data_IF_008790653013
#
_entry.id   IF_008790653013
#
_cell.length_a   1.000
_cell.length_b   1.000
_cell.length_c   1.000
_cell.angle_alpha   90.00
_cell.angle_beta   90.00
_cell.angle_gamma   90.00
#
_symmetry.space_group_name_H-M   'P 1'
#
loop_
_entity.id
_entity.type
_entity.pdbx_description
1 polymer ?
#
# COMPACT_ATOMS: atom_id res chain seq x y z
N UNK A 1 15.03 -9.56 -23.68
CA UNK A 1 15.22 -8.73 -23.05
C UNK A 1 14.49 -7.60 -23.37
N UNK A 2 13.80 -7.06 -22.69
CA UNK A 2 12.60 -6.28 -23.27
C UNK A 2 13.82 -4.53 -22.42
N UNK A 3 13.34 -3.32 -23.41
CA UNK A 3 13.78 -1.94 -22.90
C UNK A 3 12.77 -1.75 -22.01
N UNK A 4 13.40 -1.40 -20.94
CA UNK A 4 12.22 -0.82 -19.38
C UNK A 4 12.76 0.30 -18.96
N UNK A 5 11.88 1.36 -18.77
CA UNK A 5 11.72 2.46 -18.76
C UNK A 5 11.54 2.76 -17.04
N UNK A 6 12.43 3.44 -15.96
CA UNK A 6 11.85 3.59 -14.89
C UNK A 6 11.89 5.10 -14.42
N UNK A 7 10.73 5.49 -13.88
CA UNK A 7 10.06 6.76 -13.75
C UNK A 7 9.72 7.06 -12.44
N UNK A 8 10.18 8.02 -11.47
CA UNK A 8 10.03 8.07 -10.14
C UNK A 8 10.79 7.11 -9.45
N UNK A 9 11.75 6.61 -9.91
CA UNK A 9 12.43 5.44 -9.13
C UNK A 9 13.81 6.19 -8.03
N UNK A 10 13.44 7.45 -7.34
CA UNK A 10 14.02 8.12 -6.50
C UNK A 10 13.49 8.19 -5.47
N UNK A 11 11.93 8.51 -5.71
CA UNK A 11 10.81 8.54 -4.50
C UNK A 11 10.76 7.66 -3.77
N UNK A 12 10.05 7.55 -2.81
CA UNK A 12 10.10 6.68 -1.58
C UNK A 12 9.29 5.11 -1.78
N UNK A 13 8.37 5.10 -2.89
CA UNK A 13 7.78 3.69 -3.80
C UNK A 13 9.31 3.72 -4.04
N UNK A 14 9.59 4.44 -5.14
CA UNK A 14 10.83 4.16 -6.52
C UNK A 14 11.89 3.43 -5.64
N UNK A 15 12.43 3.96 -4.58
CA UNK A 15 13.17 3.65 -4.03
C UNK A 15 13.39 2.05 -3.60
N UNK A 16 12.38 1.65 -2.65
CA UNK A 16 12.01 0.56 -2.26
C UNK A 16 12.33 -0.39 -3.52
N UNK A 17 10.95 -0.45 -4.56
CA UNK A 17 10.95 -0.75 -5.64
C UNK A 17 12.60 -1.04 -6.38
N UNK A 18 13.38 -0.66 -6.25
CA UNK A 18 14.97 -0.55 -6.81
C UNK A 18 15.66 -1.57 -6.01
N UNK A 19 15.38 -1.17 -4.13
CA UNK A 19 16.07 -2.35 -3.34
C UNK A 19 14.97 -3.28 -3.56
N UNK A 20 14.06 -3.79 -4.11
CA UNK A 20 13.85 -5.29 -4.47
C UNK A 20 13.93 -6.14 -5.80
N UNK A 21 14.06 -4.69 -6.72
CA UNK A 21 14.65 -5.35 -7.92
C UNK A 21 15.93 -6.13 -7.87
N UNK A 22 16.80 -5.10 -6.64
CA UNK A 22 18.52 -5.35 -6.94
C UNK A 22 18.41 -6.65 -5.49
N UNK A 23 18.10 -7.02 -4.88
CA UNK A 23 17.56 -8.13 -4.21
C UNK A 23 17.02 -9.41 -5.11
N UNK A 24 16.09 -9.19 -6.42
CA UNK A 24 15.57 -10.26 -6.68
C UNK A 24 16.44 -10.86 -7.88
N UNK A 25 17.58 -9.78 -8.16
CA UNK A 25 18.04 -9.62 -9.78
C UNK A 25 17.49 -9.13 -10.99
N UNK A 26 16.25 -8.91 -10.78
CA UNK A 26 15.64 -8.64 -11.80
C UNK A 26 16.13 -7.46 -12.79
N UNK A 27 17.15 -6.49 -12.64
CA UNK A 27 18.13 -5.75 -13.71
C UNK A 27 18.81 -7.08 -14.70
N UNK A 28 19.00 -7.96 -13.92
CA UNK A 28 19.65 -9.40 -15.24
C UNK A 28 18.83 -9.85 -16.41
N UNK A 29 17.37 -9.50 -16.01
CA UNK A 29 16.18 -10.11 -17.02
C UNK A 29 15.87 -9.08 -18.07
N UNK A 30 16.55 -7.51 -17.99
CA UNK A 30 15.83 -6.51 -18.55
C UNK A 30 17.15 -5.86 -19.38
N UNK A 31 16.85 -4.67 -20.26
CA UNK A 31 17.42 -3.71 -20.09
C UNK A 31 16.77 -2.09 -19.63
N UNK A 32 17.43 -1.98 -18.70
CA UNK A 32 16.95 -0.93 -18.20
C UNK A 32 17.41 0.49 -18.80
N UNK A 33 16.05 1.38 -18.38
CA UNK A 33 16.70 2.68 -18.84
C UNK A 33 15.90 3.87 -17.86
N UNK A 34 16.82 4.46 -16.95
CA UNK A 34 16.05 5.44 -15.93
C UNK A 34 16.08 6.90 -16.51
N UNK A 35 14.74 7.83 -16.00
CA UNK A 35 14.59 8.72 -16.55
C UNK A 35 14.35 9.73 -15.12
N UNK A 36 15.02 11.25 -15.48
CA UNK A 36 14.50 12.58 -14.27
C UNK A 36 14.12 12.92 -14.29
N UNK A 37 13.19 13.92 -13.96
CA UNK A 37 12.64 14.91 -14.06
C UNK A 37 13.50 16.22 -13.50
N UNK A 38 14.92 15.88 -12.80
CA UNK A 38 16.08 17.02 -12.40
C UNK A 38 16.99 17.04 -12.47
N UNK A 39 17.24 15.67 -12.46
CA UNK A 39 18.79 15.39 -12.88
C UNK A 39 19.57 14.63 -14.25
N UNK A 40 18.56 15.19 -15.49
CA UNK A 40 18.76 14.24 -16.98
C UNK A 40 20.44 14.71 -17.37
N UNK A 41 21.25 13.87 -18.05
CA UNK A 41 22.24 13.73 -18.60
C UNK A 41 23.24 13.40 -17.29
N UNK A 42 23.02 13.58 -16.23
CA UNK A 42 23.60 12.44 -15.30
C UNK A 42 23.93 10.80 -15.53
N UNK A 43 24.78 10.37 -14.60
CA UNK A 43 25.22 8.85 -14.87
C UNK A 43 23.55 7.99 -14.42
N UNK A 44 23.40 7.33 -15.52
CA UNK A 44 22.48 6.30 -14.22
C UNK A 44 22.71 5.22 -12.76
N UNK A 45 21.77 4.86 -12.70
CA UNK A 45 22.64 4.22 -11.13
C UNK A 45 23.37 2.63 -11.79
N UNK A 46 24.15 2.73 -10.62
CA UNK A 46 25.08 1.65 -10.82
C UNK A 46 24.51 0.21 -10.83
N UNK A 47 23.42 -0.18 -9.57
CA UNK A 47 22.64 -0.97 -9.74
C UNK A 47 21.90 -1.60 -10.86
N UNK A 48 21.73 -0.84 -12.10
CA UNK A 48 21.11 -1.28 -13.05
C UNK A 48 22.27 -1.91 -14.22
N UNK A 49 22.88 -2.27 -14.09
CA UNK A 49 24.22 -2.82 -14.71
C UNK A 49 24.37 -2.39 -15.93
N UNK A 50 24.09 -1.12 -16.26
CA UNK A 50 24.39 -0.19 -17.45
C UNK A 50 25.03 0.76 -17.07
N UNK A 51 26.24 1.57 -18.21
CA UNK A 51 26.98 2.65 -18.10
C UNK A 51 25.84 4.06 -19.28
N UNK A 52 24.55 3.93 -18.56
CA UNK A 52 23.79 4.88 -19.60
C UNK A 52 23.80 5.94 -18.47
N UNK A 53 23.18 7.07 -18.97
CA UNK A 53 23.12 8.09 -18.80
C UNK A 53 21.34 8.47 -18.46
N UNK A 54 21.01 9.31 -17.63
CA UNK A 54 19.54 9.60 -17.35
C UNK A 54 18.98 10.21 -18.23
N UNK A 55 17.88 9.76 -18.86
CA UNK A 55 17.06 10.10 -20.02
C UNK A 55 16.01 11.18 -19.54
N UNK A 56 15.30 12.67 -19.98
CA UNK A 56 13.98 12.89 -19.69
C UNK A 56 13.10 12.44 -19.83
N UNK A 57 12.55 12.52 -18.34
CA UNK A 57 10.80 11.97 -18.30
C UNK A 57 10.08 12.51 -18.95
N UNK A 58 10.11 13.55 -19.62
CA UNK A 58 8.97 14.49 -20.21
C UNK A 58 9.48 14.29 -21.93
N UNK A 59 10.17 13.33 -22.60
CA UNK A 59 10.65 13.21 -23.41
C UNK A 59 9.57 11.94 -24.20
N UNK A 60 9.35 11.90 -24.94
CA UNK A 60 7.93 11.44 -25.55
C UNK A 60 8.65 10.31 -26.14
N UNK A 61 10.06 10.42 -27.49
CA UNK A 61 10.67 9.83 -28.31
C UNK A 61 11.69 8.93 -27.41
N UNK A 62 12.28 9.65 -26.45
CA UNK A 62 12.97 8.04 -25.53
C UNK A 62 11.48 7.25 -24.60
N UNK A 63 10.51 7.82 -24.61
CA UNK A 63 9.80 6.77 -23.60
C UNK A 63 9.05 5.51 -24.88
N UNK A 64 8.74 6.44 -26.17
CA UNK A 64 8.42 5.19 -27.34
C UNK A 64 9.05 4.35 -27.79
N UNK A 65 10.67 4.61 -27.05
CA UNK A 65 11.57 3.38 -27.76
C UNK A 65 11.48 2.36 -26.56
N UNK A 66 10.70 2.39 -25.32
CA UNK A 66 10.72 1.79 -24.61
C UNK A 66 9.57 0.32 -25.19
N UNK A 67 9.97 -1.19 -24.57
CA UNK A 67 8.81 -1.53 -24.44
C UNK A 67 7.71 -1.96 -23.17
N UNK A 68 8.27 -1.11 -22.20
CA UNK A 68 7.54 -1.23 -20.92
C UNK A 68 8.16 -0.25 -20.12
N UNK A 69 6.91 0.15 -19.32
CA UNK A 69 7.58 1.64 -18.22
C UNK A 69 7.10 1.29 -16.86
N UNK A 70 7.65 1.49 -16.19
CA UNK A 70 7.36 1.18 -14.75
C UNK A 70 7.41 2.65 -14.25
N UNK A 71 6.36 3.42 -13.73
CA UNK A 71 6.36 4.59 -12.59
C UNK A 71 5.87 4.33 -11.56
N UNK A 72 6.71 5.05 -10.27
CA UNK A 72 6.54 5.81 -9.53
C UNK A 72 6.40 7.12 -9.09
N UNK A 73 6.06 7.60 -10.02
CA UNK A 73 6.58 9.20 -9.64
C UNK A 73 5.07 10.24 -9.41
N UNK A 74 3.88 9.29 -9.47
CA UNK A 74 2.50 10.02 -9.25
C UNK A 74 1.59 10.34 -9.94
N UNK A 75 0.32 10.57 -10.19
CA UNK A 75 -0.70 10.75 -10.76
C UNK A 75 -0.39 11.90 -11.81
N UNK A 76 0.26 13.17 -11.08
CA UNK A 76 0.22 14.15 -11.93
C UNK A 76 0.95 14.27 -13.41
N UNK A 77 2.28 13.25 -13.30
CA UNK A 77 2.96 12.68 -13.87
C UNK A 77 2.22 11.64 -15.36
N UNK A 78 1.17 10.82 -14.65
CA UNK A 78 0.26 10.09 -14.86
C UNK A 78 -0.45 10.52 -16.32
N UNK A 79 -1.43 11.36 -15.22
CA UNK A 79 -2.16 12.33 -16.00
C UNK A 79 -1.75 13.34 -17.03
N UNK A 80 -0.79 14.25 -17.24
CA UNK A 80 -0.15 14.83 -17.90
C UNK A 80 0.71 13.70 -19.67
N UNK A 81 1.57 12.03 -19.04
CA UNK A 81 2.37 11.48 -19.83
C UNK A 81 1.77 10.60 -20.96
N UNK A 82 0.77 9.67 -19.78
CA UNK A 82 0.21 8.61 -20.49
C UNK A 82 -0.31 9.22 -21.46
N UNK A 83 -1.93 9.82 -21.46
CA UNK A 83 -1.97 9.94 -22.63
C UNK A 83 -2.02 10.53 -24.15
N UNK A 84 -0.55 11.45 -23.98
CA UNK A 84 0.29 11.55 -24.66
C UNK A 84 1.09 10.89 -25.76
N UNK A 85 1.52 9.67 -24.59
CA UNK A 85 1.92 8.61 -24.74
C UNK A 85 1.37 7.42 -25.91
N UNK A 86 -0.27 6.69 -25.25
CA UNK A 86 -1.06 6.61 -26.07
C UNK A 86 -1.37 7.16 -27.26
N UNK A 87 -1.68 8.04 -27.36
CA UNK A 87 -1.76 9.37 -28.60
C UNK A 87 -1.03 9.34 -29.84
N UNK A 88 0.34 8.55 -29.41
CA UNK A 88 1.27 8.93 -30.54
C UNK A 88 1.46 7.32 -31.26
N UNK A 89 0.40 6.27 -30.31
CA UNK A 89 0.48 5.09 -31.20
C UNK A 89 1.46 3.94 -29.90
N UNK A 90 1.86 4.51 -29.01
CA UNK A 90 2.73 3.63 -28.41
C UNK A 90 1.82 2.24 -27.66
N UNK A 91 1.81 1.25 -27.99
CA UNK A 91 1.44 -0.31 -27.29
C UNK A 91 1.85 -0.92 -26.50
N UNK A 92 3.43 -0.29 -26.21
CA UNK A 92 4.46 -0.59 -24.91
C UNK A 92 3.41 -0.80 -23.36
N UNK A 93 3.98 -1.97 -22.74
CA UNK A 93 2.92 -1.73 -21.07
C UNK A 93 3.60 -0.74 -20.37
N UNK A 94 2.60 -0.08 -19.92
CA UNK A 94 2.66 0.46 -18.85
C UNK A 94 2.42 -0.08 -17.45
N UNK A 95 3.22 0.34 -16.32
CA UNK A 95 3.08 -0.25 -14.93
C UNK A 95 3.00 0.91 -13.82
N UNK A 96 2.34 0.94 -13.15
CA UNK A 96 1.96 2.89 -12.46
C UNK A 96 1.26 1.84 -11.02
N UNK A 97 2.31 2.87 -10.12
CA UNK A 97 2.09 2.46 -8.85
C UNK A 97 0.88 4.25 -8.60
N UNK A 98 0.52 5.19 -9.18
CA UNK A 98 -0.76 6.19 -9.26
C UNK A 98 -2.04 5.06 -9.38
N UNK A 99 -3.12 6.31 -8.61
CA UNK A 99 -4.40 5.73 -8.61
C UNK A 99 -4.88 5.90 -9.99
N UNK A 100 -4.47 6.54 -10.85
CA UNK A 100 -5.19 7.84 -11.99
C UNK A 100 -5.94 6.67 -12.71
N UNK A 101 -5.23 5.42 -13.05
CA UNK A 101 -5.88 4.49 -14.51
C UNK A 101 -6.41 3.51 -13.48
N UNK A 102 -6.39 3.48 -12.42
CA UNK A 102 -7.00 1.84 -11.72
C UNK A 102 -8.16 1.74 -12.41
N UNK A 103 -9.52 3.07 -12.44
CA UNK A 103 -10.77 2.47 -12.93
C UNK A 103 -11.14 2.63 -14.38
N UNK A 104 -10.03 2.69 -15.10
CA UNK A 104 -10.55 2.87 -16.58
C UNK A 104 -10.68 1.37 -17.24
N UNK A 105 -11.44 1.29 -18.09
CA UNK A 105 -12.02 -0.06 -18.42
C UNK A 105 -10.50 -0.95 -19.24
N UNK A 106 -9.46 0.46 -19.80
CA UNK A 106 -8.35 -0.46 -20.53
C UNK A 106 -7.01 -0.66 -19.51
N UNK A 107 -7.43 -0.92 -18.29
CA UNK A 107 -6.44 -1.19 -17.15
C UNK A 107 -7.24 -1.84 -16.43
N UNK A 108 -6.20 -2.77 -15.89
CA UNK A 108 -6.04 -3.85 -14.64
C UNK A 108 -5.26 -3.63 -13.75
N UNK A 109 -6.20 -3.97 -12.41
CA UNK A 109 -5.18 -3.58 -11.00
C UNK A 109 -4.91 -4.43 -10.64
N UNK A 110 -3.50 -4.84 -10.46
CA UNK A 110 -2.73 -6.11 -10.10
C UNK A 110 -2.40 -6.27 -9.11
N UNK A 111 -2.71 -7.17 -8.51
CA UNK A 111 -2.19 -8.44 -7.61
C UNK A 111 -1.92 -9.70 -7.33
N UNK A 112 -0.66 -10.22 -7.85
CA UNK A 112 -0.86 -11.59 -8.72
C UNK A 112 -1.49 -13.33 -8.19
N UNK A 113 -0.50 -12.56 -6.54
CA UNK A 113 -1.00 -13.92 -5.92
C UNK A 113 -2.59 -13.92 -5.42
N UNK A 114 -3.23 -13.03 -6.09
CA UNK A 114 -4.73 -12.66 -5.76
C UNK A 114 -5.52 -13.10 -6.87
N UNK A 115 -4.46 -12.33 -7.85
CA UNK A 115 -6.01 -12.20 -9.23
C UNK A 115 -5.22 -12.54 -10.48
N UNK A 116 -4.09 -13.36 -10.53
CA UNK A 116 -3.40 -14.05 -11.69
C UNK A 116 -4.44 -14.19 -12.74
N UNK A 117 -5.28 -14.39 -12.60
CA UNK A 117 -6.69 -14.82 -14.06
C UNK A 117 -6.89 -14.22 -14.73
N UNK A 118 -7.25 -13.04 -13.99
CA UNK A 118 -7.52 -11.54 -14.20
C UNK A 118 -6.53 -10.98 -15.26
N UNK A 119 -5.52 -11.01 -14.72
CA UNK A 119 -4.22 -10.25 -15.20
C UNK A 119 -3.90 -11.19 -16.70
N UNK A 120 -4.11 -12.47 -16.70
CA UNK A 120 -3.31 -13.21 -17.76
C UNK A 120 -4.58 -13.17 -19.03
N UNK A 121 -6.37 -12.89 -18.62
CA UNK A 121 -6.79 -13.07 -19.17
C UNK A 121 -6.47 -11.25 -19.98
N UNK A 122 -6.51 -10.47 -18.89
CA UNK A 122 -6.29 -9.19 -20.00
C UNK A 122 -5.11 -9.55 -20.51
N UNK A 123 -3.72 -10.07 -20.29
CA UNK A 123 -3.00 -9.91 -21.61
C UNK A 123 -3.16 -10.61 -22.75
N UNK A 124 -3.61 -11.85 -22.89
CA UNK A 124 -4.69 -12.52 -23.75
C UNK A 124 -5.43 -11.67 -24.62
N UNK A 125 -6.33 -10.98 -23.91
CA UNK A 125 -7.42 -9.53 -24.34
C UNK A 125 -6.47 -8.43 -24.61
N UNK A 126 -4.85 -8.80 -25.35
CA UNK A 126 -4.17 -7.22 -25.11
C UNK A 126 -4.64 -5.85 -23.98
N UNK A 127 -4.93 -6.52 -23.18
CA UNK A 127 -4.60 -4.80 -22.16
C UNK A 127 -3.11 -4.62 -21.92
N UNK A 128 -2.82 -3.69 -22.10
CA UNK A 128 -1.26 -2.79 -21.84
C UNK A 128 -1.29 -1.64 -20.32
N UNK A 129 -2.07 -1.98 -19.15
CA UNK A 129 -2.12 -0.68 -18.67
C UNK A 129 -2.39 -1.47 -17.45
N UNK A 130 -1.33 -1.70 -16.76
CA UNK A 130 -1.20 -2.74 -15.49
C UNK A 130 -0.90 -1.61 -14.10
N UNK A 131 -1.83 -1.48 -12.95
CA UNK A 131 -2.05 0.02 -12.19
C UNK A 131 -1.80 -1.31 -10.72
N UNK A 132 -0.80 -0.75 -10.16
CA UNK A 132 -0.92 -1.41 -8.52
C UNK A 132 -2.24 -0.72 -7.71
N UNK A 133 -3.18 -1.56 -6.81
CA UNK A 133 -4.05 -1.07 -6.45
C UNK A 133 -3.87 -0.12 -4.94
N UNK A 134 -5.08 0.09 -4.22
CA UNK A 134 -4.37 0.82 -3.14
C UNK A 134 -3.91 0.22 -1.72
N UNK A 135 -3.24 0.51 -0.90
CA UNK A 135 -2.77 -0.37 0.05
C UNK A 135 -3.43 -0.79 1.07
N UNK A 136 -4.81 -0.49 1.39
CA UNK A 136 -5.04 -1.01 2.23
C UNK A 136 -5.83 -2.53 1.87
N UNK A 137 -6.63 -2.03 0.46
CA UNK A 137 -7.37 -3.14 -0.17
C UNK A 137 -6.42 -4.06 -0.83
N UNK A 138 -5.14 -3.61 -1.39
CA UNK A 138 -3.78 -4.70 -1.53
C UNK A 138 -4.09 -5.56 -0.39
N UNK A 139 -3.54 -4.58 1.14
CA UNK A 139 -2.61 -5.66 2.27
C UNK A 139 -4.08 -6.19 2.67
N UNK A 140 -5.23 -5.93 2.38
CA UNK A 140 -6.46 -6.48 2.90
C UNK A 140 -6.57 -8.04 1.81
N UNK A 141 -6.28 -8.00 0.78
CA UNK A 141 -6.79 -9.02 -0.38
C UNK A 141 -5.28 -9.69 0.03
N UNK A 142 -3.94 -9.72 0.19
CA UNK A 142 -2.91 -10.27 0.38
C UNK A 142 -3.30 -11.49 1.58
N UNK A 143 -4.09 -11.17 2.83
CA UNK A 143 -3.96 -11.52 3.94
C UNK A 143 -5.53 -12.57 3.87
N UNK A 144 -6.47 -11.42 3.43
CA UNK A 144 -8.04 -12.36 3.56
C UNK A 144 -8.04 -13.52 2.22
N UNK A 145 -7.18 -13.08 1.28
CA UNK A 145 -7.77 -13.54 -0.28
C UNK A 145 -8.01 -15.19 -0.09
N UNK A 146 -7.76 -15.85 0.71
CA UNK A 146 -8.33 -17.42 1.00
C UNK A 146 -9.65 -17.40 0.86
N UNK A 147 -10.34 -16.37 1.40
CA UNK A 147 -12.10 -16.32 1.90
C UNK A 147 -12.36 -15.77 0.53
N UNK A 148 -11.70 -14.82 0.34
CA UNK A 148 -12.31 -14.22 -1.26
C UNK A 148 -12.25 -15.30 -2.59
N UNK A 149 -11.32 -16.06 -2.49
CA UNK A 149 -10.63 -16.80 -3.17
C UNK A 149 -12.08 -18.36 -3.20
N UNK A 150 -12.64 -18.28 -2.40
CA UNK A 150 -13.72 -19.57 -1.99
C UNK A 150 -15.40 -18.74 -2.07
N UNK A 151 -14.92 -18.09 -2.44
CA UNK A 151 -16.27 -17.10 -2.63
C UNK A 151 -17.37 -17.23 -1.54
N UNK A 152 -16.24 -16.73 -0.06
CA UNK A 152 -17.24 -17.22 1.17
C UNK A 152 -17.62 -15.72 2.36
N UNK A 153 -17.11 -14.70 1.23
CA UNK A 153 -17.36 -13.27 1.66
C UNK A 153 -18.33 -12.54 1.28
N UNK A 154 -19.50 -12.37 2.02
CA UNK A 154 -20.91 -11.80 1.86
C UNK A 154 -20.69 -10.19 1.43
N UNK A 155 -20.04 -9.87 2.72
CA UNK A 155 -19.77 -8.37 2.87
C UNK A 155 -18.54 -8.40 3.85
N UNK A 156 -17.64 -7.06 3.96
CA UNK A 156 -16.86 -6.52 4.87
C UNK A 156 -16.95 -5.06 5.38
N UNK A 157 -16.76 -5.30 7.13
CA UNK A 157 -16.40 -3.53 7.34
C UNK A 157 -14.81 -3.90 7.71
N UNK A 158 -14.55 -2.47 7.53
CA UNK A 158 -12.88 -2.31 8.51
C UNK A 158 -13.34 -1.32 8.99
N UNK A 159 -11.90 -1.22 9.77
CA UNK A 159 -11.56 -0.02 10.57
C UNK A 159 -10.17 -0.25 10.25
N UNK A 160 -9.50 0.91 10.03
CA UNK A 160 -7.69 1.11 9.37
C UNK A 160 -7.09 1.25 10.03
N UNK A 161 -6.00 1.03 10.08
CA UNK A 161 -4.96 2.15 11.64
C UNK A 161 -3.66 2.41 10.66
N UNK A 162 -4.17 3.57 9.40
CA UNK A 162 -3.15 3.80 8.72
C UNK A 162 -1.80 4.45 8.73
N UNK A 163 -0.61 4.25 8.48
CA UNK A 163 1.01 4.75 8.81
C UNK A 163 1.07 6.07 7.78
N UNK A 164 1.91 6.45 8.57
CA UNK A 164 2.41 7.94 8.18
C UNK A 164 2.81 7.99 6.08
N UNK A 165 2.95 6.46 5.82
CA UNK A 165 3.86 6.37 5.06
C UNK A 165 2.96 6.72 3.80
N UNK A 166 1.92 6.32 3.98
CA UNK A 166 0.71 6.60 2.99
C UNK A 166 0.43 8.26 2.24
N UNK A 167 0.97 8.81 3.25
CA UNK A 167 0.88 10.36 2.97
C UNK A 167 2.46 10.69 2.37
N UNK A 168 3.30 10.11 2.58
CA UNK A 168 4.97 9.95 1.65
C UNK A 168 5.69 10.50 2.89
N UNK A 169 7.09 10.52 2.49
CA UNK A 169 7.93 11.01 3.19
C UNK A 169 8.58 12.54 3.98
N UNK A 170 7.67 13.26 4.03
CA UNK A 170 7.77 14.56 4.61
C UNK A 170 6.88 14.35 5.49
N UNK A 171 5.42 13.36 5.59
CA UNK A 171 4.92 12.97 6.52
C UNK A 171 5.21 11.71 7.44
N UNK A 172 6.10 11.52 7.18
CA UNK A 172 7.22 10.09 8.09
C UNK A 172 8.15 11.18 8.69
N UNK A 173 8.51 12.25 8.16
CA UNK A 173 9.62 13.10 8.97
C UNK A 173 8.99 13.95 9.81
N UNK A 174 7.66 14.57 9.55
CA UNK A 174 6.85 14.74 10.32
C UNK A 174 6.16 14.43 11.99
N UNK A 175 6.20 13.62 11.58
CA UNK A 175 5.27 12.38 12.79
C UNK A 175 6.69 12.25 13.72
N UNK A 176 7.73 12.14 13.04
CA UNK A 176 9.16 11.58 13.85
C UNK A 176 9.50 12.71 14.71
N UNK A 177 9.36 13.88 13.59
CA UNK A 177 9.70 15.24 14.56
C UNK A 177 8.38 15.86 15.34
N UNK A 178 7.18 15.71 15.46
CA UNK A 178 6.11 16.06 16.54
C UNK A 178 6.87 14.79 18.03
N UNK A 179 6.95 13.77 17.64
CA UNK A 179 7.34 12.56 18.57
C UNK A 179 8.44 13.15 19.70
N UNK A 180 9.52 13.60 18.83
CA UNK A 180 10.67 14.19 19.31
C UNK A 180 10.54 15.86 20.56
N UNK A 181 9.24 16.53 19.92
CA UNK A 181 8.83 17.57 20.48
C UNK A 181 8.39 17.43 21.38
N UNK A 182 7.44 16.08 21.56
CA UNK A 182 6.23 15.77 22.82
C UNK A 182 7.59 15.61 23.88
N UNK A 183 7.94 14.24 23.49
CA UNK A 183 9.10 13.70 24.60
C UNK A 183 10.00 15.13 25.08
N UNK A 184 10.48 15.77 24.38
CA UNK A 184 11.48 16.80 25.28
C UNK A 184 10.60 17.93 25.76
N UNK A 185 8.98 18.41 25.87
CA UNK A 185 8.41 18.98 26.64
C UNK A 185 8.23 18.66 28.03
N UNK A 186 8.72 17.08 28.09
CA UNK A 186 8.16 16.37 29.77
C UNK A 186 9.65 15.22 30.15
N UNK A 187 10.77 15.66 29.18
CA UNK A 187 11.94 14.96 29.69
C UNK A 187 12.61 14.76 30.76
N UNK A 188 12.42 16.12 31.62
CA UNK A 188 12.97 15.81 33.13
C UNK A 188 11.75 15.37 34.14
N UNK A 189 10.52 15.66 33.93
CA UNK A 189 9.81 14.59 34.56
C UNK A 189 9.89 13.59 34.27
N UNK A 190 9.48 12.82 33.21
CA UNK A 190 10.27 11.57 32.57
C UNK A 190 11.11 10.82 33.45
N UNK A 191 12.37 11.57 33.69
CA UNK A 191 13.62 11.03 34.11
C UNK A 191 13.55 10.71 35.71
N UNK A 192 12.48 11.53 36.40
CA UNK A 192 12.52 11.57 37.89
C UNK A 192 10.82 10.13 38.10
N UNK A 193 11.38 9.61 38.34
CA UNK A 193 10.03 8.46 39.43
C UNK A 193 9.02 8.88 40.27
N UNK A 194 9.48 10.08 40.71
CA UNK A 194 8.47 10.81 41.60
C UNK A 194 7.73 11.69 41.18
N UNK A 195 7.41 12.38 39.80
CA UNK A 195 6.81 13.25 39.06
C UNK A 195 5.27 12.50 38.68
N UNK A 196 4.64 13.41 39.20
CA UNK A 196 3.06 13.59 38.52
C UNK A 196 2.60 13.28 37.42
N UNK A 197 2.52 11.95 36.73
CA UNK A 197 1.97 11.38 35.75
C UNK A 197 0.80 12.91 35.06
N UNK A 198 -0.37 13.53 36.21
CA UNK A 198 -1.21 13.88 35.36
C UNK A 198 -0.32 15.49 34.94
N UNK A 199 0.86 16.03 35.36
CA UNK A 199 1.77 17.14 35.09
C UNK A 199 2.42 17.19 33.83
N UNK A 200 2.83 15.79 33.71
CA UNK A 200 3.10 15.05 32.50
C UNK A 200 2.36 15.20 31.21
N UNK A 201 1.00 14.68 31.36
CA UNK A 201 0.14 14.86 30.55
C UNK A 201 -0.27 15.92 30.33
N UNK A 202 -1.04 17.41 31.65
CA UNK A 202 -1.23 18.30 31.11
C UNK A 202 -0.12 18.90 30.14
N UNK A 203 0.92 18.95 30.00
CA UNK A 203 2.32 19.44 29.76
C UNK A 203 2.24 19.09 27.81
N UNK A 204 1.75 17.37 27.86
CA UNK A 204 1.36 17.68 26.30
C UNK A 204 0.86 18.05 26.10
N UNK A 205 -0.58 17.73 26.42
CA UNK A 205 -1.77 18.15 25.78
C UNK A 205 -1.45 19.33 25.63
N UNK A 206 -0.60 20.46 26.45
CA UNK A 206 -0.82 21.93 26.46
C UNK A 206 0.01 22.12 24.74
N UNK A 207 1.17 21.44 25.00
CA UNK A 207 1.84 21.30 23.37
C UNK A 207 1.74 20.90 22.32
N UNK A 208 0.80 19.99 22.08
CA UNK A 208 -0.21 19.53 21.51
C UNK A 208 -1.17 20.50 20.66
N UNK A 209 -1.70 21.33 21.53
CA UNK A 209 -2.74 22.40 21.30
C UNK A 209 -2.29 23.87 20.83
N UNK A 210 -1.27 24.36 21.68
CA UNK A 210 -0.12 25.37 21.28
C UNK A 210 0.06 25.72 20.05
N UNK A 211 -0.26 24.98 18.95
CA UNK A 211 0.55 25.34 17.60
C UNK A 211 1.76 25.47 17.34
N UNK A 212 2.77 25.31 18.06
CA UNK A 212 3.96 24.53 18.47
C UNK A 212 4.43 23.44 17.22
N UNK A 213 3.25 22.67 17.24
CA UNK A 213 4.08 21.67 16.28
C UNK A 213 3.52 21.61 15.06
N UNK A 214 5.11 21.27 14.51
CA UNK A 214 4.77 21.24 12.99
C UNK A 214 3.91 20.07 12.52
N UNK A 215 2.67 20.89 11.85
CA UNK A 215 1.97 20.14 11.31
C UNK A 215 1.17 20.48 9.46
N UNK A 216 2.14 21.27 9.08
CA UNK A 216 2.37 21.61 7.73
C UNK A 216 1.86 20.23 6.33
N UNK A 217 2.70 19.24 6.85
CA UNK A 217 2.18 17.92 5.90
C UNK A 217 0.86 17.79 6.32
N UNK A 218 -0.06 16.78 7.54
CA UNK A 218 -1.23 16.10 8.09
C UNK A 218 -2.25 17.61 8.31
N UNK A 219 -1.95 18.69 8.52
CA UNK A 219 -2.98 19.81 9.14
C UNK A 219 -2.90 19.58 10.30
N UNK A 220 -2.82 19.12 10.96
CA UNK A 220 -3.22 18.43 12.63
C UNK A 220 -1.90 17.43 13.24
N UNK A 221 -2.11 17.73 14.60
CA UNK A 221 -0.96 16.75 14.96
C UNK A 221 -1.81 15.32 14.93
N UNK A 222 -0.49 14.35 14.78
CA UNK A 222 -0.54 12.66 14.68
C UNK A 222 -0.08 12.26 15.53
N UNK A 223 0.92 12.52 16.04
CA UNK A 223 2.05 12.21 17.27
C UNK A 223 0.95 12.19 18.62
N UNK A 224 0.68 10.97 19.53
CA UNK A 224 0.35 10.86 20.66
C UNK A 224 -1.62 11.02 20.09
N UNK A 225 -1.91 10.74 18.63
CA UNK A 225 -3.52 11.33 18.14
C UNK A 225 -3.52 9.93 17.11
N UNK A 226 -4.59 10.00 16.14
CA UNK A 226 -4.62 10.04 15.29
C UNK A 226 -6.10 10.98 14.39
N UNK A 227 -5.99 10.78 13.11
CA UNK A 227 -7.20 11.57 12.11
C UNK A 227 -8.22 10.79 11.39
N UNK A 228 -9.37 10.74 11.65
CA UNK A 228 -10.39 9.73 11.23
C UNK A 228 -10.68 9.99 9.81
N UNK A 229 -10.05 10.79 8.67
CA UNK A 229 -10.40 11.47 7.67
C UNK A 229 -8.78 11.29 6.92
N UNK A 230 -8.88 10.52 5.48
CA UNK A 230 -7.80 10.04 5.00
C UNK A 230 -8.23 10.50 3.57
N UNK A 231 -7.70 11.45 2.72
CA UNK A 231 -8.04 12.04 1.15
C UNK A 231 -9.26 12.74 1.28
N UNK A 232 -10.06 13.20 -0.18
CA UNK A 232 -10.91 14.27 -0.46
C UNK A 232 -12.35 13.07 0.22
N UNK A 233 -13.40 14.24 0.67
CA UNK A 233 -14.90 14.13 1.06
C UNK A 233 -15.19 13.80 -0.34
N UNK A 234 -16.16 13.22 -0.43
CA UNK A 234 -17.13 12.67 -1.52
C UNK A 234 -18.31 12.67 -1.17
N UNK A 235 -19.49 13.06 -1.89
CA UNK A 235 -20.91 13.57 -1.84
C UNK A 235 -21.83 12.75 -0.85
N UNK A 236 -21.64 11.19 -0.98
CA UNK A 236 -22.00 10.13 0.23
C UNK A 236 -21.72 10.28 1.63
N UNK A 237 -20.55 10.98 2.10
CA UNK A 237 -19.83 10.51 3.14
C UNK A 237 -19.21 10.03 3.51
N UNK A 238 -18.52 9.28 2.67
CA UNK A 238 -17.32 8.73 2.14
C UNK A 238 -16.19 9.73 2.25
N UNK A 239 -14.95 9.26 2.55
CA UNK A 239 -13.62 9.80 1.97
C UNK A 239 -13.22 9.04 0.87
N UNK A 240 -12.45 9.35 0.09
CA UNK A 240 -12.26 8.85 -0.86
C UNK A 240 -11.27 7.41 -1.03
N UNK A 241 -10.38 7.56 0.44
CA UNK A 241 -9.96 6.67 0.68
C UNK A 241 -10.79 5.42 1.22
N UNK A 242 -11.97 5.75 1.12
CA UNK A 242 -12.67 4.16 2.05
C UNK A 242 -13.66 3.63 0.61
N UNK A 243 -14.00 4.86 0.01
CA UNK A 243 -14.60 4.42 -1.60
C UNK A 243 -13.77 3.38 -2.55
N UNK A 244 -12.27 3.88 -2.32
CA UNK A 244 -11.62 2.68 -3.18
C UNK A 244 -11.36 1.09 -2.44
N UNK A 245 -12.22 1.10 -1.66
CA UNK A 245 -12.15 -0.03 -0.67
C UNK A 245 -13.09 -1.24 -1.68
N UNK A 246 -14.86 -0.46 -1.69
CA UNK A 246 -15.52 -1.31 -2.19
C UNK A 246 -14.91 -1.67 -3.82
N UNK A 247 -14.69 -0.14 -4.75
CA UNK A 247 -14.45 -0.17 -5.90
C UNK A 247 -13.19 -0.86 -6.36
N UNK A 248 -12.11 -0.90 -5.92
CA UNK A 248 -10.78 -1.97 -5.81
C UNK A 248 -10.55 -3.05 -5.67
N UNK A 249 -11.39 -3.44 -4.29
CA UNK A 249 -12.09 -4.74 -4.29
C UNK A 249 -12.06 -5.85 -5.48
N UNK A 250 -13.54 -5.42 -5.65
CA UNK A 250 -14.61 -6.04 -7.17
C UNK A 250 -13.41 -5.92 -8.35
N UNK A 251 -12.74 -4.58 -8.82
CA UNK A 251 -12.49 -4.49 -9.45
C UNK A 251 -11.03 -5.86 -9.95
N UNK A 252 -10.25 -5.73 -8.72
CA UNK A 252 -9.21 -7.03 -8.84
C UNK A 252 -9.51 -8.19 -8.52
N UNK A 253 -10.88 -8.61 -7.89
CA UNK A 253 -11.21 -10.03 -7.86
C UNK A 253 -12.41 -10.38 -9.43
N UNK A 254 -12.61 -9.05 -10.38
CA UNK A 254 -13.29 -9.47 -11.28
C UNK A 254 -14.86 -10.12 -10.90
N UNK A 255 -15.16 -9.52 -10.34
CA UNK A 255 -16.77 -9.88 -9.45
C UNK A 255 -17.51 -10.18 -10.02
N UNK A 256 -18.64 -11.31 -10.22
CA UNK A 256 -20.01 -11.08 -11.43
C UNK A 256 -20.66 -10.39 -10.67
N UNK A 257 -21.18 -10.14 -9.13
CA UNK A 257 -21.65 -9.51 -7.91
C UNK A 257 -21.11 -8.58 -7.04
N UNK A 258 -21.72 -7.26 -7.04
CA UNK A 258 -20.18 -6.77 -5.80
C UNK A 258 -20.17 -7.27 -4.28
N UNK A 259 -19.30 -7.40 -4.25
CA UNK A 259 -18.88 -7.53 -2.53
C UNK A 259 -18.92 -6.19 -1.81
N UNK A 260 -19.86 -6.04 -1.10
CA UNK A 260 -19.75 -4.72 -0.19
C UNK A 260 -18.58 -4.53 0.75
N UNK A 261 -17.70 -3.37 0.45
CA UNK A 261 -16.64 -3.36 1.43
C UNK A 261 -16.72 -2.01 1.90
N UNK A 262 -16.52 -1.38 2.81
CA UNK A 262 -16.82 -0.38 3.42
C UNK A 262 -16.76 -0.38 5.36
N UNK A 263 -15.87 0.96 5.67
CA UNK A 263 -15.85 1.27 6.63
C UNK A 263 -15.20 2.65 6.83
N UNK A 264 -14.00 2.73 7.99
CA UNK A 264 -13.46 4.07 8.29
C UNK A 264 -11.99 3.88 8.21
N UNK A 265 -11.52 4.96 7.24
CA UNK A 265 -10.21 5.03 7.39
C UNK A 265 -9.74 6.09 8.27
N UNK A 266 -8.80 5.64 9.03
CA UNK A 266 -7.64 6.07 10.26
C UNK A 266 -6.27 6.37 10.11
N UNK A 267 -5.93 7.41 10.07
CA UNK A 267 -4.24 7.59 10.14
C UNK A 267 -3.99 7.64 11.23
N UNK A 268 -3.15 6.95 11.51
CA UNK A 268 -2.13 6.45 12.95
C UNK A 268 -0.98 6.84 13.31
N UNK A 269 -0.10 7.02 14.44
CA UNK A 269 1.75 7.14 14.66
C UNK A 269 1.93 6.29 14.15
N UNK A 270 1.90 5.64 12.94
CA UNK A 270 2.95 4.42 13.03
C UNK A 270 3.62 4.49 11.40
N UNK A 271 4.61 4.19 11.75
CA UNK A 271 5.55 4.65 10.24
C UNK A 271 5.12 4.39 8.62
N UNK A 272 5.29 3.00 8.33
CA UNK A 272 4.89 2.43 7.22
C UNK A 272 4.44 0.96 7.26
N UNK A 273 3.36 0.40 8.13
CA UNK A 273 2.69 -0.33 8.09
C UNK A 273 1.03 -0.12 8.26
N UNK A 274 0.01 -0.49 7.76
CA UNK A 274 -1.03 -0.50 7.92
C UNK A 274 -1.38 -1.83 8.92
N UNK A 275 -2.19 -1.13 9.64
CA UNK A 275 -3.03 -2.50 10.11
C UNK A 275 -4.90 -2.15 10.02
N UNK A 276 -5.68 -3.01 9.55
CA UNK A 276 -6.56 -3.46 9.70
C UNK A 276 -7.34 -4.49 10.69
N UNK A 277 -8.70 -3.70 11.01
CA UNK A 277 -9.82 -4.60 12.08
C UNK A 277 -11.13 -4.49 11.55
N UNK A 278 -11.61 -5.87 10.96
CA UNK A 278 -12.65 -6.57 9.93
C UNK A 278 -13.39 -7.44 10.98
N UNK A 279 -15.10 -6.57 10.11
CA UNK A 279 -16.13 -7.42 10.78
C UNK A 279 -16.68 -7.88 9.09
N UNK A 280 -16.35 -9.20 8.83
CA UNK A 280 -16.50 -10.11 7.67
C UNK A 280 -17.83 -10.80 8.14
N UNK A 281 -18.73 -10.70 7.38
CA UNK A 281 -19.91 -11.65 7.38
C UNK A 281 -19.95 -12.61 5.86
N UNK A 282 -19.61 -13.72 6.28
CA UNK A 282 -19.67 -14.88 5.42
C UNK A 282 -21.09 -15.31 4.85
N UNK A 283 -20.87 -16.05 3.85
CA UNK A 283 -22.49 -16.42 3.20
C UNK A 283 -22.70 -18.08 3.83
N UNK A 284 -21.72 -18.43 4.66
CA UNK A 284 -22.12 -19.37 5.54
C UNK A 284 -21.07 -19.96 6.95
N UNK A 285 -21.55 -20.61 7.46
CA UNK A 285 -21.07 -21.11 8.87
C UNK A 285 -19.74 -21.88 8.49
N UNK A 286 -18.34 -21.41 8.45
CA UNK A 286 -17.22 -21.98 8.33
C UNK A 286 -16.78 -21.99 9.43
N UNK A 287 -15.64 -23.30 9.73
CA UNK A 287 -15.45 -23.01 11.30
C UNK A 287 -14.12 -22.87 10.82
N UNK A 288 -13.69 -22.26 12.40
CA UNK A 288 -12.27 -21.46 12.39
C UNK A 288 -10.64 -22.17 11.95
N UNK A 289 -11.05 -23.47 12.10
CA UNK A 289 -9.70 -24.06 11.49
C UNK A 289 -9.95 -24.23 10.08
N UNK A 290 -10.70 -24.64 9.77
CA UNK A 290 -11.15 -23.84 8.10
C UNK A 290 -10.85 -22.94 7.33
N UNK A 291 -10.86 -21.77 8.26
CA UNK A 291 -10.88 -20.26 7.78
C UNK A 291 -9.57 -20.39 8.09
N UNK A 292 -8.40 -20.14 9.06
CA UNK A 292 -6.93 -20.56 9.35
C UNK A 292 -6.69 -21.81 7.68
N UNK A 293 -6.84 -22.77 7.70
CA UNK A 293 -6.09 -23.55 6.29
C UNK A 293 -6.58 -22.79 5.10
N UNK A 294 -7.86 -22.18 4.92
CA UNK A 294 -8.08 -21.36 3.71
C UNK A 294 -6.72 -20.04 3.69
N UNK A 295 -6.62 -19.42 4.41
CA UNK A 295 -6.01 -18.21 4.41
C UNK A 295 -4.61 -18.42 4.67
N UNK A 296 -3.98 -19.44 5.50
CA UNK A 296 -2.70 -19.91 5.04
C UNK A 296 -2.25 -20.49 3.86
N UNK A 297 -2.93 -21.29 3.06
CA UNK A 297 -2.90 -21.81 1.87
C UNK A 297 -2.95 -20.97 0.75
N UNK A 298 -3.46 -19.59 0.69
CA UNK A 298 -3.55 -18.92 -0.46
C UNK A 298 -2.59 -18.84 -1.01
N UNK A 299 -1.63 -17.81 0.18
CA UNK A 299 -0.23 -17.45 -0.31
C UNK A 299 0.50 -17.29 0.92
N UNK A 300 1.96 -17.75 0.48
CA UNK A 300 3.08 -18.07 1.73
C UNK A 300 3.05 -16.74 2.43
N UNK A 301 2.31 -15.67 1.79
CA UNK A 301 2.54 -14.36 2.71
C UNK A 301 1.64 -14.06 3.68
N UNK A 302 0.48 -14.71 3.68
CA UNK A 302 -0.89 -14.80 4.66
C UNK A 302 -0.20 -15.25 5.70
N UNK A 303 0.42 -15.04 6.33
CA UNK A 303 0.53 -15.90 7.75
C UNK A 303 -0.30 -15.68 9.43
N UNK A 304 -0.95 -17.18 9.20
CA UNK A 304 -2.16 -16.97 10.44
C UNK A 304 -1.27 -17.11 11.98
N UNK A 305 -1.56 -15.94 12.63
CA UNK A 305 -1.30 -15.80 13.68
C UNK A 305 -2.01 -16.75 14.96
N UNK A 306 -1.77 -17.52 15.23
CA UNK A 306 -2.66 -18.15 16.29
C UNK A 306 -3.71 -17.00 17.46
N UNK A 307 -5.13 -17.59 17.69
CA UNK A 307 -5.71 -16.26 18.30
C UNK A 307 -5.22 -16.42 20.19
N UNK A 308 -4.07 -16.42 20.29
CA UNK A 308 -2.95 -16.46 21.22
C UNK A 308 -2.50 -15.05 21.81
N UNK A 309 -3.04 -14.98 23.05
CA UNK A 309 -1.91 -13.14 23.50
C UNK A 309 -0.82 -12.81 23.36
N UNK A 310 0.16 -13.92 23.60
CA UNK A 310 1.42 -13.25 23.65
C UNK A 310 2.16 -13.19 22.26
N UNK A 311 1.66 -14.61 21.78
CA UNK A 311 2.02 -14.50 20.31
C UNK A 311 1.53 -13.40 19.05
N UNK A 312 0.32 -12.89 19.66
CA UNK A 312 -0.38 -12.04 18.81
C UNK A 312 0.45 -10.63 19.32
N UNK A 313 0.50 -10.46 20.22
CA UNK A 313 1.22 -9.08 20.52
C UNK A 313 3.03 -9.47 20.06
N UNK A 314 3.70 -10.32 19.90
CA UNK A 314 4.70 -10.59 19.10
C UNK A 314 4.44 -10.50 17.56
N UNK A 315 3.91 -10.84 17.10
CA UNK A 315 3.67 -11.21 15.25
C UNK A 315 2.53 -10.12 14.83
N UNK A 316 1.61 -9.70 15.65
CA UNK A 316 0.70 -9.37 14.85
C UNK A 316 0.73 -7.70 14.69
N UNK A 317 2.11 -7.27 14.57
CA UNK A 317 2.20 -5.82 15.19
C UNK A 317 2.55 -5.28 14.25
N UNK A 318 2.73 -3.46 13.76
CA UNK A 318 3.40 -2.89 13.01
C UNK A 318 5.25 -3.01 13.10
N UNK A 319 5.38 -3.38 14.29
CA UNK A 319 6.90 -3.70 14.94
C UNK A 319 7.92 -5.03 13.91
N UNK A 320 6.48 -5.79 14.54
CA UNK A 320 7.06 -6.79 13.48
C UNK A 320 7.00 -7.12 11.84
N UNK A 321 6.32 -6.27 11.44
CA UNK A 321 6.27 -6.73 10.46
C UNK A 321 6.88 -5.55 9.29
N UNK A 322 6.82 -4.32 9.80
CA UNK A 322 7.74 -3.47 8.92
C UNK A 322 9.17 -3.89 8.32
N UNK A 323 8.81 -3.72 6.93
CA UNK A 323 10.41 -3.73 5.82
C UNK A 323 9.98 -5.38 5.89
N UNK A 324 8.99 -6.17 6.02
CA UNK A 324 8.66 -7.24 5.34
C UNK A 324 8.21 -7.83 4.56
N UNK A 325 7.74 -9.03 3.86
CA UNK A 325 6.94 -9.01 2.68
C UNK A 325 5.75 -10.16 3.78
N UNK A 326 5.41 -9.97 4.81
CA UNK A 326 4.57 -10.76 5.69
C UNK A 326 3.47 -10.22 5.37
N UNK A 327 2.10 -10.61 5.40
CA UNK A 327 0.46 -10.08 5.76
C UNK A 327 0.09 -10.53 6.66
N UNK A 328 0.32 -10.44 7.80
CA UNK A 328 -0.17 -11.43 8.86
C UNK A 328 -1.73 -11.63 9.13
N UNK A 329 -2.41 -12.31 9.66
CA UNK A 329 -3.56 -12.31 9.94
C UNK A 329 -3.64 -13.25 11.43
N UNK A 330 -4.75 -12.50 12.04
CA UNK A 330 -4.95 -13.67 13.38
C UNK A 330 -6.12 -12.52 14.24
N UNK A 331 -6.32 -13.11 14.85
CA UNK A 331 -7.53 -12.89 15.87
C UNK A 331 -8.80 -13.30 15.30
N UNK A 332 -8.69 -14.37 14.29
CA UNK A 332 -9.76 -15.34 13.96
C UNK A 332 -10.57 -16.00 15.04
N UNK A 333 -11.96 -15.51 14.75
CA UNK A 333 -12.70 -16.09 16.04
C UNK A 333 -13.98 -15.57 15.42
N UNK A 334 -15.35 -16.43 15.97
CA UNK A 334 -16.87 -15.98 15.56
C UNK A 334 -17.05 -14.47 16.51
N UNK A 335 -17.68 -13.92 15.99
CA UNK A 335 -18.36 -12.79 16.44
C UNK A 335 -19.42 -13.02 17.39
N UNK A 336 -19.96 -12.51 18.36
CA UNK A 336 -21.05 -12.68 19.37
C UNK A 336 -22.73 -12.50 18.53
N UNK A 337 -22.53 -11.82 17.19
CA UNK A 337 -23.21 -11.67 16.64
C UNK A 337 -24.50 -12.81 15.68
N UNK A 338 -23.19 -14.05 15.67
CA UNK A 338 -23.58 -15.48 14.91
C UNK A 338 -22.28 -16.56 14.19
N UNK A 339 -22.25 -17.26 13.97
CA UNK A 339 -21.26 -18.20 13.65
C UNK A 339 -21.25 -17.89 12.35
N UNK A 340 -21.77 -17.07 11.58
CA UNK A 340 -21.50 -16.32 10.10
C UNK A 340 -20.55 -14.52 10.09
N UNK A 341 -20.33 -14.19 11.22
CA UNK A 341 -19.63 -13.29 11.48
C UNK A 341 -18.25 -13.63 12.09
N UNK A 342 -17.46 -13.39 11.30
CA UNK A 342 -15.78 -13.46 11.82
C UNK A 342 -15.33 -12.38 11.86
N UNK A 343 -14.34 -11.86 12.88
CA UNK A 343 -13.88 -11.01 12.92
C UNK A 343 -12.33 -11.23 12.43
N UNK A 344 -11.44 -10.46 12.30
CA UNK A 344 -9.74 -10.96 11.54
C UNK A 344 -8.75 -9.11 12.15
N UNK A 345 -7.86 -9.84 12.33
CA UNK A 345 -6.72 -8.45 12.41
C UNK A 345 -5.55 -8.51 11.40
N UNK A 346 -5.13 -7.37 11.15
CA UNK A 346 -4.34 -8.10 9.59
C UNK A 346 -3.49 -6.97 9.52
N UNK A 347 -1.62 -7.01 9.69
CA UNK A 347 -0.81 -5.64 9.55
C UNK A 347 -0.09 -6.00 7.69
N UNK A 348 0.08 -5.08 7.40
CA UNK A 348 1.26 -5.53 6.14
C UNK A 348 2.05 -4.03 5.55
N UNK A 349 3.10 -4.20 5.56
CA UNK A 349 4.03 -2.95 4.71
C UNK A 349 3.39 -2.09 3.88
N UNK A 350 2.87 -0.94 3.89
CA UNK A 350 2.74 -0.07 2.87
C UNK A 350 3.33 -0.25 1.41
N UNK A 351 4.75 0.05 1.83
CA UNK A 351 5.72 0.51 0.43
C UNK A 351 5.79 -0.64 0.22
N UNK A 352 5.66 -1.99 0.18
CA UNK A 352 6.07 -3.59 -0.42
C UNK A 352 4.71 -3.98 -1.08
N UNK A 353 3.93 -4.67 -0.51
CA UNK A 353 2.70 -5.16 -0.96
C UNK A 353 1.86 -4.07 -1.10
N UNK A 354 1.36 -3.02 -0.69
CA UNK A 354 0.79 -1.80 -0.43
C UNK A 354 1.30 -1.44 -1.88
N UNK A 355 2.57 -1.20 -2.38
CA UNK A 355 3.02 -0.14 -3.62
C UNK A 355 3.94 -0.64 -4.77
N UNK A 356 5.09 -1.26 -3.98
CA UNK A 356 6.38 -1.63 -4.71
C UNK A 356 6.06 -3.51 -5.71
N UNK A 357 6.03 -4.35 -4.41
CA UNK A 357 5.78 -5.40 -4.84
C UNK A 357 5.45 -5.95 -5.98
N UNK A 358 3.65 -5.38 -5.85
CA UNK A 358 3.46 -5.79 -7.48
C UNK A 358 3.54 -5.41 -8.47
N UNK A 359 4.18 -4.25 -8.75
CA UNK A 359 4.90 -3.52 -10.12
C UNK A 359 6.02 -4.34 -10.10
N UNK A 360 6.90 -5.04 -9.35
CA UNK A 360 7.89 -5.61 -10.06
C UNK A 360 7.34 -7.15 -10.32
N UNK A 361 6.88 -7.38 -9.17
CA UNK A 361 5.94 -8.64 -10.06
C UNK A 361 5.58 -9.03 -11.46
N UNK A 362 4.38 -7.74 -11.42
CA UNK A 362 4.25 -7.71 -13.10
C UNK A 362 5.32 -7.83 -14.15
N UNK A 363 6.35 -6.85 -14.02
CA UNK A 363 7.58 -6.67 -15.01
C UNK A 363 8.13 -8.13 -14.90
N UNK A 364 7.96 -8.70 -13.76
CA UNK A 364 8.87 -10.42 -13.81
C UNK A 364 7.88 -10.85 -14.86
N UNK A 365 6.68 -10.72 -15.06
CA UNK A 365 5.97 -11.79 -16.11
C UNK A 365 6.16 -11.38 -17.23
N UNK A 366 6.32 -10.06 -17.66
CA UNK A 366 6.75 -9.41 -19.06
C UNK A 366 8.38 -9.70 -19.16
N UNK A 367 9.15 -9.77 -17.96
CA UNK A 367 10.07 -9.69 -18.61
C UNK A 367 11.12 -11.01 -19.58
#
# INVERSE_FOLDING_TARGET
MKNVGFIGWRGMVGSVLMQRMVEERDFDAIRPVFFSTSQLGQAAPSFGGTTGTLQDAYDLEALKALDIIVTCQGGDYTNEIYPKLRESGWQGYWIDAASSLRMKDDAIIILDPVNQGVITDGLNNGVKTFVGGNCTVSLMLMSLGGLFAQDLVEWVSVATYQAASGGGARHMRELLTQMGQLHQSVAAELADPASAILDIERKVTQLTRSGELPVDNFGVPLAGGLIPWIDKQLDNGQTREEWKGQAETNKILGTANTIPVDGLCVRIGALRCHSQAFTIKLKKDVSIPTVEELLAAHNPWAKVVPNDRDITMRELTPAAVTGTLTTPVGRLRKLNMGPEYLSAFTVGDQLLWGAAEPLRRMLRQLA
#
